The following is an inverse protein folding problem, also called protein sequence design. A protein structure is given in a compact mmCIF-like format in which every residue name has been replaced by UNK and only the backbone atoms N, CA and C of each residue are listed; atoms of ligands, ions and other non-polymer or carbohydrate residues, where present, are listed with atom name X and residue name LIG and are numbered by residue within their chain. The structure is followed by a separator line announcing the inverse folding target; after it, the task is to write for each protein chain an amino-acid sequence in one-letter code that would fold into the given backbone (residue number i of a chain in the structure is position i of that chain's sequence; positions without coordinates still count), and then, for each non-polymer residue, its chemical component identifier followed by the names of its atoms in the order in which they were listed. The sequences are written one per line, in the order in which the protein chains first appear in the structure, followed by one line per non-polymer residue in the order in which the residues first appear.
data_IF_196622709184
#
_entry.id   IF_196622709184
#
_cell.length_a   1.000
_cell.length_b   1.000
_cell.length_c   1.000
_cell.angle_alpha   90.00
_cell.angle_beta   90.00
_cell.angle_gamma   90.00
#
_symmetry.space_group_name_H-M   'P 1'
#
loop_
_entity.id
_entity.type
_entity.pdbx_description
1 polymer ?
#
# COMPACT_ATOMS: atom_id res chain seq x y z
N UNK A 1 11.20 1.47 -9.74
CA UNK A 1 10.57 1.32 -11.30
C UNK A 1 9.51 3.09 -11.52
N UNK A 2 9.41 2.79 -12.30
CA UNK A 2 8.21 3.97 -12.96
C UNK A 2 6.65 3.19 -12.51
N UNK A 3 5.92 4.12 -11.85
CA UNK A 3 4.09 3.63 -12.07
C UNK A 3 3.88 3.17 -13.24
N UNK A 4 3.16 1.73 -13.57
CA UNK A 4 2.71 1.63 -14.89
C UNK A 4 1.12 1.95 -14.82
N UNK A 5 0.68 2.66 -13.82
CA UNK A 5 -0.56 2.91 -13.89
C UNK A 5 -0.61 4.36 -14.20
N UNK A 6 -0.99 4.71 -15.04
CA UNK A 6 -1.39 6.38 -15.70
C UNK A 6 -2.61 6.55 -14.57
N UNK A 7 -2.31 8.07 -14.15
CA UNK A 7 -3.42 8.79 -13.02
C UNK A 7 -3.29 7.95 -12.17
N UNK A 8 -2.31 7.43 -11.77
CA UNK A 8 -2.83 6.63 -10.26
C UNK A 8 -2.64 7.73 -8.95
N UNK A 9 -2.14 8.64 -9.73
CA UNK A 9 -1.60 10.25 -8.19
C UNK A 9 -2.44 11.19 -8.35
N UNK A 10 -3.74 11.02 -9.20
CA UNK A 10 -4.96 12.12 -9.69
C UNK A 10 -5.37 12.36 -8.24
N UNK A 11 -6.05 13.53 -8.22
CA UNK A 11 -6.98 13.76 -7.70
C UNK A 11 -8.28 14.49 -8.06
N UNK A 12 -9.64 13.58 -7.82
CA UNK A 12 -10.11 12.65 -6.67
C UNK A 12 -9.12 11.15 -7.23
N UNK A 13 -9.17 10.54 -6.14
CA UNK A 13 -8.05 9.08 -6.44
C UNK A 13 -9.26 8.07 -6.75
N UNK A 14 -9.59 8.55 -7.64
CA UNK A 14 -10.60 7.02 -8.57
C UNK A 14 -9.91 6.33 -9.47
N UNK A 15 -8.68 6.80 -9.99
CA UNK A 15 -8.13 5.06 -10.89
C UNK A 15 -7.11 4.89 -9.72
N UNK A 16 -6.54 5.22 -8.46
CA UNK A 16 -5.92 4.05 -7.66
C UNK A 16 -7.10 3.30 -7.45
N UNK A 17 -8.33 4.20 -6.62
CA UNK A 17 -9.26 3.48 -5.78
C UNK A 17 -9.66 2.19 -6.72
N UNK A 18 -10.40 2.22 -8.48
CA UNK A 18 -10.46 1.35 -8.48
C UNK A 18 -9.62 0.01 -9.04
N UNK A 19 -8.11 0.20 -9.53
CA UNK A 19 -7.04 -0.56 -9.18
C UNK A 19 -7.49 -1.31 -8.12
N UNK A 20 -7.22 -0.63 -6.81
CA UNK A 20 -6.72 -1.24 -5.49
C UNK A 20 -8.18 -2.19 -5.18
N UNK A 21 -9.66 -1.54 -5.55
CA UNK A 21 -10.37 -2.51 -5.33
C UNK A 21 -10.43 -3.44 -6.11
N UNK A 22 -10.36 -3.70 -7.02
CA UNK A 22 -10.06 -4.82 -8.31
C UNK A 22 -8.84 -5.95 -7.57
N UNK A 23 -8.05 -5.32 -7.19
CA UNK A 23 -7.26 -6.22 -6.92
C UNK A 23 -7.30 -6.76 -5.59
N UNK A 24 -8.19 -5.96 -4.48
CA UNK A 24 -8.63 -6.54 -3.25
C UNK A 24 -9.57 -7.97 -3.25
N UNK A 25 -10.41 -7.60 -4.26
CA UNK A 25 -11.78 -8.46 -4.85
C UNK A 25 -11.35 -9.64 -5.23
N UNK A 26 -10.29 -9.77 -5.95
CA UNK A 26 -9.84 -10.70 -6.71
C UNK A 26 -9.09 -11.50 -6.29
N UNK A 27 -8.37 -11.16 -5.11
CA UNK A 27 -7.33 -11.37 -4.09
C UNK A 27 -6.50 -12.06 -4.90
N UNK A 28 -5.43 -10.87 -5.50
CA UNK A 28 -4.57 -11.23 -6.65
C UNK A 28 -3.70 -11.32 -6.17
N UNK A 29 -2.96 -11.07 -4.77
CA UNK A 29 -1.78 -11.30 -4.07
C UNK A 29 -2.13 -10.74 -2.25
N UNK A 30 -1.47 -11.38 -1.42
CA UNK A 30 -1.34 -11.08 0.00
C UNK A 30 -0.97 -9.68 -0.08
N UNK A 31 -0.17 -9.15 -0.68
CA UNK A 31 0.92 -7.61 -0.65
C UNK A 31 0.44 -7.18 -1.99
N UNK A 32 0.34 -6.15 -1.98
CA UNK A 32 0.93 -4.71 -3.30
C UNK A 32 2.03 -3.90 -2.71
N UNK A 33 2.53 -3.37 -3.79
CA UNK A 33 3.41 -2.30 -3.60
C UNK A 33 3.06 -1.50 -4.03
N UNK A 34 2.78 -0.17 -3.95
CA UNK A 34 1.92 0.97 -4.56
C UNK A 34 3.06 2.24 -4.17
N UNK A 35 3.17 2.80 -5.06
CA UNK A 35 4.03 4.37 -5.46
C UNK A 35 3.33 5.07 -4.22
N UNK A 36 4.27 5.45 -3.49
CA UNK A 36 4.03 6.90 -1.91
C UNK A 36 3.71 8.44 -3.10
N UNK A 37 2.49 8.73 -2.83
CA UNK A 37 2.42 10.17 -3.50
C UNK A 37 2.52 10.87 -2.52
N UNK A 38 3.07 11.30 -1.38
CA UNK A 38 3.67 11.64 -0.51
C UNK A 38 5.66 11.69 -0.96
N UNK A 39 5.85 10.15 -0.21
CA UNK A 39 7.31 10.34 -0.45
C UNK A 39 7.07 9.27 -1.96
N UNK A 40 7.93 10.39 -3.26
CA UNK A 40 7.72 9.49 -4.46
C UNK A 40 9.06 8.73 -4.77
N UNK A 41 9.89 9.39 -3.99
CA UNK A 41 11.08 7.74 -4.12
C UNK A 41 10.61 6.48 -3.25
N UNK A 42 9.58 6.68 -2.66
CA UNK A 42 9.33 5.55 -1.74
C UNK A 42 7.93 4.76 -2.14
N UNK A 43 7.43 3.05 -1.55
CA UNK A 43 6.28 2.63 -1.71
C UNK A 43 6.03 2.78 -0.43
N UNK A 44 4.44 2.41 -0.55
CA UNK A 44 3.41 2.26 0.50
C UNK A 44 3.21 0.11 0.10
N UNK A 45 2.97 0.03 1.39
CA UNK A 45 2.70 -1.70 1.23
C UNK A 45 0.89 -1.67 1.78
N UNK A 46 0.14 -2.27 0.72
CA UNK A 46 -1.15 -2.40 1.01
C UNK A 46 -1.20 -3.86 1.30
N UNK A 47 -1.92 -4.39 2.65
CA UNK A 47 -2.39 -5.86 2.84
C UNK A 47 -3.84 -6.24 2.21
N UNK A 48 -3.60 -7.35 2.04
CA UNK A 48 -5.45 -8.35 2.09
C UNK A 48 -5.73 -9.20 3.06
N UNK A 49 -6.33 -9.19 3.51
CA UNK A 49 -6.78 -10.08 4.62
C UNK A 49 -7.59 -11.11 4.36
N UNK A 50 -8.10 -10.69 3.43
CA UNK A 50 -9.27 -12.07 2.77
C UNK A 50 -8.47 -13.21 2.06
N UNK A 51 -6.83 -12.90 1.44
CA UNK A 51 -6.15 -13.69 0.79
C UNK A 51 -5.64 -15.24 1.63
N UNK A 52 -5.78 -16.09 1.00
CA UNK A 52 -5.57 -17.27 1.80
C UNK A 52 -4.53 -17.12 2.65
N UNK A 53 -3.44 -16.59 2.20
CA UNK A 53 -1.99 -16.48 2.88
C UNK A 53 -1.65 -15.42 4.04
N UNK A 54 -2.61 -14.90 4.10
CA UNK A 54 -2.10 -13.39 4.83
C UNK A 54 -2.50 -14.45 6.06
N UNK A 55 -2.82 -15.35 6.80
CA UNK A 55 -2.04 -16.46 7.55
C UNK A 55 -0.61 -16.45 8.00
N UNK A 56 0.27 -16.19 6.92
CA UNK A 56 1.47 -16.05 7.07
C UNK A 56 2.60 -15.10 7.79
N UNK A 57 1.88 -13.99 7.99
CA UNK A 57 2.15 -12.59 7.83
C UNK A 57 1.96 -12.41 9.57
N UNK A 58 3.25 -11.90 10.17
CA UNK A 58 3.40 -12.07 11.70
C UNK A 58 3.69 -10.37 11.95
N UNK A 59 3.14 -9.80 13.17
CA UNK A 59 3.71 -8.83 13.38
C UNK A 59 4.81 -9.05 14.46
N UNK A 60 5.71 -8.08 14.03
CA UNK A 60 7.26 -8.25 14.69
C UNK A 60 7.04 -7.25 16.12
N UNK A 61 8.33 -7.15 17.01
CA UNK A 61 8.27 -6.04 17.56
C UNK A 61 8.46 -5.11 17.17
N UNK A 62 7.60 -3.88 17.73
CA UNK A 62 7.56 -2.59 16.97
C UNK A 62 9.25 -1.74 17.16
N UNK A 63 9.63 -1.14 16.50
CA UNK A 63 10.98 -0.12 16.99
C UNK A 63 10.57 1.20 17.43
N UNK A 64 11.12 1.86 18.59
CA UNK A 64 10.68 2.82 18.85
C UNK A 64 11.18 3.82 17.89
N UNK A 65 9.71 5.02 17.66
CA UNK A 65 10.18 6.08 16.72
C UNK A 65 10.54 7.60 17.30
N UNK A 66 11.58 8.26 17.30
CA UNK A 66 12.26 9.34 17.94
C UNK A 66 11.57 10.14 17.34
N UNK A 67 10.21 10.47 17.83
CA UNK A 67 9.84 12.20 16.86
C UNK A 67 10.42 12.86 18.09
N UNK A 68 10.33 14.10 17.07
CA UNK A 68 10.87 15.55 17.83
C UNK A 68 9.99 16.02 18.64
N UNK A 69 10.09 17.00 19.53
CA UNK A 69 8.79 17.91 20.02
C UNK A 69 7.50 18.34 19.46
N UNK A 70 7.32 18.35 18.33
CA UNK A 70 6.21 18.78 17.34
C UNK A 70 5.19 17.77 16.78
N UNK A 71 5.81 16.65 17.07
CA UNK A 71 5.25 15.50 16.74
C UNK A 71 4.88 14.56 17.67
#
# INVERSE_FOLDING_TARGET
SQPSLPGWDTMPATVSKGFGETWCLERRSVMLLVPSVVARLDCNVLINPAHPEFSRIQASLHQPVYWDRRL
#
